data_IF_129341730249
#
_entry.id   IF_129341730249
#
_cell.length_a   1.000
_cell.length_b   1.000
_cell.length_c   1.000
_cell.angle_alpha   90.00
_cell.angle_beta   90.00
_cell.angle_gamma   90.00
#
_symmetry.space_group_name_H-M   'P 1'
#
loop_
_entity.id
_entity.type
_entity.pdbx_description
1 polymer ?
#
# COMPACT_ATOMS: atom_id res chain seq x y z
N UNK A 1 2.22 -30.38 1.88
CA UNK A 1 2.03 -29.14 1.68
C UNK A 1 1.06 -28.76 1.88
N UNK A 2 0.74 -28.17 3.30
CA UNK A 2 -0.27 -27.23 3.59
C UNK A 2 -0.40 -26.23 2.95
N UNK A 3 -1.60 -25.82 2.22
CA UNK A 3 -2.07 -24.65 1.70
C UNK A 3 -2.54 -24.02 2.89
N UNK A 4 -1.98 -23.10 3.20
CA UNK A 4 -2.58 -21.99 4.46
C UNK A 4 -3.60 -21.22 3.92
N UNK A 5 -4.72 -21.85 3.93
CA UNK A 5 -5.96 -20.93 3.39
C UNK A 5 -5.77 -20.03 4.47
N UNK A 6 -5.86 -18.66 4.12
CA UNK A 6 -6.23 -17.50 4.76
C UNK A 6 -7.65 -17.81 5.74
N UNK A 7 -7.54 -18.01 6.24
CA UNK A 7 -8.71 -18.06 7.71
C UNK A 7 -9.31 -16.24 7.68
N UNK A 8 -10.61 -16.32 6.74
CA UNK A 8 -11.07 -14.87 6.94
C UNK A 8 -11.87 -15.16 7.48
N UNK A 9 -11.31 -14.73 8.89
CA UNK A 9 -12.31 -14.34 9.99
C UNK A 9 -12.96 -12.94 9.67
N UNK A 10 -14.63 -13.16 10.15
CA UNK A 10 -15.37 -12.08 9.64
C UNK A 10 -14.33 -11.08 9.51
N UNK A 11 -13.70 -9.90 9.10
CA UNK A 11 -13.06 -8.84 9.46
C UNK A 11 -14.33 -7.39 9.85
N UNK A 12 -15.00 -7.56 11.43
CA UNK A 12 -15.24 -6.22 11.95
C UNK A 12 -15.05 -5.17 10.86
N UNK A 13 -15.70 -5.18 10.01
CA UNK A 13 -15.42 -3.94 9.38
C UNK A 13 -15.38 -2.30 9.78
N UNK A 14 -14.20 -1.58 9.89
CA UNK A 14 -14.31 -0.14 10.63
C UNK A 14 -15.58 0.51 9.59
N UNK A 15 -16.07 1.79 10.82
CA UNK A 15 -17.25 2.47 10.43
C UNK A 15 -16.32 3.53 9.20
N UNK A 16 -16.38 3.80 7.99
CA UNK A 16 -15.97 4.62 6.92
C UNK A 16 -15.08 6.00 7.56
N UNK A 17 -15.83 6.59 8.27
CA UNK A 17 -14.93 7.53 8.92
C UNK A 17 -14.31 7.78 10.14
N UNK A 18 -14.41 6.11 10.75
CA UNK A 18 -13.24 5.69 11.43
C UNK A 18 -12.04 5.00 10.68
N UNK A 19 -12.20 4.41 9.79
CA UNK A 19 -10.59 4.14 8.97
C UNK A 19 -10.50 5.08 7.54
N UNK A 20 -10.92 6.12 7.51
CA UNK A 20 -10.56 7.36 7.10
C UNK A 20 -9.30 7.90 7.80
N UNK A 21 -9.68 7.83 8.96
CA UNK A 21 -8.97 8.84 9.97
C UNK A 21 -7.98 7.80 10.74
N UNK A 22 -8.16 6.65 10.87
CA UNK A 22 -6.98 5.62 11.39
C UNK A 22 -5.73 5.51 10.30
N UNK A 23 -6.25 5.52 9.12
CA UNK A 23 -5.39 5.57 7.98
C UNK A 23 -4.50 7.02 8.01
N UNK A 24 -4.95 8.33 8.26
CA UNK A 24 -4.28 9.11 8.12
C UNK A 24 -3.54 9.40 9.18
N UNK A 25 -4.00 8.81 10.30
CA UNK A 25 -2.87 8.69 11.60
C UNK A 25 -1.68 7.80 11.28
N UNK A 26 -2.06 6.89 10.87
CA UNK A 26 -0.52 5.98 10.72
C UNK A 26 0.33 6.26 9.54
N UNK A 27 -0.41 7.15 8.60
CA UNK A 27 0.43 7.88 7.62
C UNK A 27 1.73 8.63 8.46
N UNK A 28 1.03 9.49 9.52
CA UNK A 28 2.15 10.28 10.54
C UNK A 28 3.44 9.92 10.68
N UNK A 29 3.62 8.11 10.13
CA UNK A 29 4.88 6.92 10.94
C UNK A 29 5.50 6.95 9.83
N UNK A 30 4.92 7.33 8.37
CA UNK A 30 5.61 7.14 7.31
C UNK A 30 6.48 8.03 7.41
N UNK A 31 7.73 7.63 6.15
CA UNK A 31 8.45 9.07 5.41
C UNK A 31 7.74 10.14 4.95
N UNK A 32 8.26 11.24 4.81
CA UNK A 32 7.92 12.47 4.74
C UNK A 32 7.44 12.65 2.99
N UNK A 33 8.06 11.74 1.96
CA UNK A 33 7.74 11.59 1.06
C UNK A 33 6.35 10.85 0.69
N UNK A 34 6.37 9.45 1.29
CA UNK A 34 5.29 8.66 1.10
C UNK A 34 3.80 9.01 1.74
N UNK A 35 4.02 9.61 3.54
CA UNK A 35 3.03 10.57 3.57
C UNK A 35 2.29 11.82 2.60
N UNK A 36 3.29 12.50 2.46
CA UNK A 36 2.44 13.48 1.05
C UNK A 36 1.96 12.88 0.11
N UNK A 37 2.62 11.55 -0.65
CA UNK A 37 1.57 10.73 -1.72
C UNK A 37 0.40 10.50 -0.82
N UNK A 38 0.63 9.61 -0.04
CA UNK A 38 -0.59 8.81 0.60
C UNK A 38 -1.60 9.37 0.93
N UNK A 39 -1.62 10.62 1.84
CA UNK A 39 -2.43 11.70 2.23
C UNK A 39 -3.48 11.72 1.24
N UNK A 40 -2.58 12.20 0.03
CA UNK A 40 -3.67 12.63 -1.34
C UNK A 40 -4.47 11.85 -1.64
N UNK A 41 -3.93 10.92 -2.05
CA UNK A 41 -4.44 9.90 -2.77
C UNK A 41 -5.55 9.03 -1.47
N UNK A 42 -5.16 9.43 -0.61
CA UNK A 42 -6.45 8.58 0.45
C UNK A 42 -7.85 9.82 0.47
N UNK A 43 -7.36 10.64 0.62
CA UNK A 43 -8.32 12.04 0.41
C UNK A 43 -8.96 11.88 -0.82
N UNK A 44 -8.37 11.63 -1.66
CA UNK A 44 -9.07 11.62 -3.61
C UNK A 44 -9.77 10.19 -3.26
N UNK A 45 -9.31 8.99 -2.80
CA UNK A 45 -10.10 7.62 -3.23
C UNK A 45 -11.50 7.89 -2.06
N UNK A 46 -11.12 8.12 -0.88
CA UNK A 46 -12.43 8.43 -0.13
C UNK A 46 -13.28 9.18 -0.38
N UNK A 47 -13.15 10.78 -0.74
CA UNK A 47 -13.92 11.62 -1.79
C UNK A 47 -14.75 10.95 -3.02
N UNK A 48 -14.06 10.23 -3.72
CA UNK A 48 -14.36 9.32 -5.22
C UNK A 48 -15.52 8.59 -4.51
N UNK A 49 -15.48 8.34 -3.49
CA UNK A 49 -16.77 6.64 -3.12
C UNK A 49 -17.90 7.13 -2.04
N UNK A 50 -17.73 8.59 -1.93
CA UNK A 50 -18.61 9.07 -0.54
C UNK A 50 -19.83 8.76 -1.48
N UNK A 51 -20.57 8.90 -2.74
CA UNK A 51 -21.91 8.58 -3.00
C UNK A 51 -21.72 7.63 -3.70
N UNK A 52 -21.07 6.86 -3.68
CA UNK A 52 -21.17 4.96 -4.21
C UNK A 52 -22.40 4.60 -3.17
N UNK A 53 -23.57 3.89 -3.89
CA UNK A 53 -24.60 2.93 -3.17
C UNK A 53 -25.07 1.27 -2.95
N UNK A 54 -24.07 0.81 -4.19
CA UNK A 54 -23.69 -0.41 -4.48
C UNK A 54 -22.97 -1.12 -3.30
N UNK A 55 -23.61 -2.07 -2.12
CA UNK A 55 -23.31 -2.10 -0.68
C UNK A 55 -22.22 -3.37 -1.09
N UNK A 56 -22.03 -4.08 -2.41
CA UNK A 56 -21.03 -4.97 -2.51
C UNK A 56 -19.71 -4.01 -3.07
N UNK A 57 -19.56 -3.00 -3.45
CA UNK A 57 -18.72 -2.50 -3.91
C UNK A 57 -18.12 -1.50 -2.46
N UNK A 58 -18.53 -1.39 -1.76
CA UNK A 58 -18.94 -0.67 -0.64
C UNK A 58 -17.39 -1.22 0.27
N UNK A 59 -18.29 -3.02 0.37
CA UNK A 59 -17.52 -4.05 1.52
C UNK A 59 -16.23 -4.34 0.71
N UNK A 60 -16.16 -4.14 -0.57
CA UNK A 60 -14.81 -4.56 -1.38
C UNK A 60 -13.42 -3.06 -1.03
N UNK A 61 -14.29 -1.98 -1.20
CA UNK A 61 -13.21 -0.59 -1.15
C UNK A 61 -13.11 -0.92 0.50
N UNK A 62 -14.06 -1.01 2.00
CA UNK A 62 -13.53 -0.71 3.29
C UNK A 62 -12.44 -2.19 3.75
N UNK A 63 -12.94 -3.56 2.67
CA UNK A 63 -11.94 -4.15 3.07
C UNK A 63 -10.71 -4.55 2.70
N UNK A 64 -10.42 -3.73 1.35
CA UNK A 64 -9.10 -3.10 1.05
C UNK A 64 -8.62 -2.46 1.87
N UNK A 65 -9.06 -1.19 1.85
CA UNK A 65 -8.48 0.07 2.78
C UNK A 65 -8.05 -0.52 4.21
N UNK A 66 -8.88 -1.60 5.13
CA UNK A 66 -8.94 -1.78 6.32
C UNK A 66 -7.35 -2.87 6.09
N UNK A 67 -7.32 -3.36 5.00
CA UNK A 67 -5.61 -4.21 4.76
C UNK A 67 -4.95 -3.82 5.16
N UNK A 68 -4.58 -2.74 4.16
CA UNK A 68 -3.83 -1.49 3.91
C UNK A 68 -3.41 -1.35 5.29
N UNK A 69 -4.23 -0.28 6.14
CA UNK A 69 -4.13 -0.19 7.50
C UNK A 69 -3.51 -1.28 8.36
N UNK A 70 -4.17 -2.32 8.59
CA UNK A 70 -3.38 -3.52 8.84
C UNK A 70 -2.07 -3.66 8.94
N UNK A 71 -1.49 -3.88 7.36
CA UNK A 71 -0.26 -3.92 6.52
C UNK A 71 0.59 -2.66 7.48
N UNK A 72 0.22 -1.39 7.23
CA UNK A 72 0.95 -0.35 7.83
C UNK A 72 1.46 -0.59 9.06
N UNK A 73 -0.13 -0.87 9.98
CA UNK A 73 0.72 -0.46 11.51
C UNK A 73 1.66 -1.67 11.61
N UNK A 74 1.45 -3.11 10.81
CA UNK A 74 3.09 -3.49 11.18
C UNK A 74 4.31 -3.19 10.80
N UNK A 75 4.13 -2.47 9.65
CA UNK A 75 5.47 -2.03 8.89
C UNK A 75 5.84 -0.56 9.88
N UNK A 76 5.07 -0.15 10.50
CA UNK A 76 5.60 1.41 11.46
C UNK A 76 5.46 0.52 12.86
N UNK A 77 5.36 -0.64 12.94
CA UNK A 77 5.02 -1.27 14.38
C UNK A 77 6.54 -0.74 15.22
N UNK A 78 6.62 0.18 16.55
CA UNK A 78 7.97 0.67 17.34
C UNK A 78 8.93 -1.00 17.43
N UNK A 79 8.46 -1.83 17.24
CA UNK A 79 9.08 -3.64 17.53
C UNK A 79 9.76 -3.93 16.11
N UNK A 80 9.65 -3.31 15.17
CA UNK A 80 10.05 -3.78 14.06
C UNK A 80 11.79 -2.33 13.89
N UNK A 81 12.82 -3.10 13.50
CA UNK A 81 14.05 -2.88 13.97
C UNK A 81 14.25 -1.62 12.53
N UNK A 82 15.10 -0.90 12.20
CA UNK A 82 15.12 0.51 11.75
C UNK A 82 15.80 -0.48 10.19
N UNK A 83 16.84 -1.03 10.45
CA UNK A 83 17.34 -1.80 9.08
C UNK A 83 16.16 -2.84 8.39
N UNK A 84 15.42 -3.36 8.91
CA UNK A 84 14.16 -4.25 8.45
C UNK A 84 12.70 -3.65 7.83
N UNK A 85 12.85 -1.89 8.24
CA UNK A 85 11.46 -1.47 7.95
C UNK A 85 11.19 -1.62 6.31
N UNK A 86 10.50 -1.99 6.20
CA UNK A 86 10.40 -2.10 4.61
C UNK A 86 9.11 -1.52 4.22
N UNK A 87 8.06 -0.91 3.38
CA UNK A 87 6.70 -0.30 3.20
C UNK A 87 6.07 -0.89 2.17
N UNK A 88 5.11 -1.49 1.71
CA UNK A 88 4.44 -2.57 0.98
C UNK A 88 5.01 -3.96 1.09
N UNK A 89 4.12 -4.21 -0.17
CA UNK A 89 4.40 -5.24 -0.15
C UNK A 89 4.70 -6.48 -1.55
N UNK A 90 5.18 -7.00 -2.30
CA UNK A 90 5.40 -7.42 -3.65
C UNK A 90 4.26 -8.03 -3.92
N UNK A 91 3.67 -7.53 -4.84
CA UNK A 91 2.63 -8.36 -5.64
C UNK A 91 2.61 -9.52 -5.96
N UNK A 92 2.00 -10.75 -6.13
CA UNK A 92 1.86 -11.76 -6.14
C UNK A 92 1.10 -12.30 -7.76
N UNK A 93 1.58 -13.54 -8.22
CA UNK A 93 0.75 -13.55 -9.43
C UNK A 93 -0.29 -13.46 -9.65
N UNK A 94 -1.04 -14.23 -8.78
CA UNK A 94 -2.69 -14.35 -9.22
C UNK A 94 -3.22 -12.17 -8.99
N UNK A 95 -2.65 -11.51 -8.80
CA UNK A 95 -2.83 -10.10 -8.54
C UNK A 95 -2.08 -9.34 -9.80
N UNK A 96 -1.13 -10.13 -10.79
CA UNK A 96 -0.36 -9.42 -11.46
C UNK A 96 -1.13 -10.25 -13.35
N UNK A 97 -1.63 -11.22 -12.98
CA UNK A 97 -2.78 -12.09 -14.24
C UNK A 97 -3.77 -10.84 -14.15
N UNK A 98 -4.23 -10.17 -13.06
CA UNK A 98 -5.67 -9.50 -12.63
C UNK A 98 -5.48 -7.91 -14.13
N UNK A 99 -3.93 -7.67 -14.08
CA UNK A 99 -3.99 -6.14 -15.01
C UNK A 99 -4.41 -6.71 -16.25
N UNK A 100 -4.09 -5.50 -16.82
CA UNK A 100 -4.51 -5.52 -18.81
C UNK A 100 -2.88 -5.58 -19.22
N UNK A 101 -3.16 -5.59 -20.46
CA UNK A 101 -1.08 -5.81 -21.09
C UNK A 101 -0.25 -4.50 -20.39
N UNK A 102 -1.39 -3.27 -21.22
CA UNK A 102 -0.90 -2.13 -21.17
C UNK A 102 -0.69 -1.61 -19.56
N UNK A 103 -1.63 -1.88 -18.44
CA UNK A 103 -1.18 -1.74 -17.06
C UNK A 103 0.02 -2.83 -16.59
N UNK A 104 0.53 -4.03 -17.32
CA UNK A 104 1.62 -4.31 -16.84
C UNK A 104 3.17 -3.68 -17.46
N UNK A 105 3.01 -3.62 -19.07
CA UNK A 105 3.66 -2.54 -19.39
C UNK A 105 4.56 -1.53 -18.62
N UNK A 106 3.27 -0.43 -18.13
CA UNK A 106 3.35 0.54 -17.27
C UNK A 106 4.50 0.41 -15.91
N UNK A 107 3.86 -0.30 -15.25
CA UNK A 107 4.70 -1.48 -14.32
C UNK A 107 5.72 -1.78 -14.52
N UNK A 108 5.98 -2.44 -15.54
CA UNK A 108 7.44 -2.49 -16.37
C UNK A 108 8.27 -1.62 -16.37
N UNK A 109 7.55 -0.70 -17.01
CA UNK A 109 8.40 0.42 -17.29
C UNK A 109 9.03 1.34 -15.52
N UNK A 110 8.30 1.35 -14.75
CA UNK A 110 8.39 2.20 -14.03
C UNK A 110 8.95 1.40 -12.44
N UNK A 111 8.90 0.12 -12.93
CA UNK A 111 10.06 -0.84 -12.55
C UNK A 111 11.49 -0.73 -13.03
N UNK A 112 11.52 -0.44 -14.19
CA UNK A 112 12.88 -0.54 -14.92
C UNK A 112 13.30 0.98 -14.51
N UNK A 113 12.75 2.21 -14.30
CA UNK A 113 13.31 3.99 -13.84
C UNK A 113 13.44 3.42 -12.46
N UNK A 114 12.60 2.94 -11.82
CA UNK A 114 13.33 3.08 -9.88
C UNK A 114 14.39 2.65 -9.93
N UNK A 115 14.94 1.16 -10.82
CA UNK A 115 15.94 0.33 -10.35
C UNK A 115 17.40 1.45 -10.70
N UNK A 116 16.81 1.89 -12.09
CA UNK A 116 17.74 3.06 -12.70
C UNK A 116 18.40 3.87 -11.65
N UNK A 117 17.18 4.87 -10.98
CA UNK A 117 18.03 5.83 -10.33
C UNK A 117 18.67 5.35 -8.72
N UNK A 118 18.30 4.04 -8.40
CA UNK A 118 18.55 3.49 -7.16
C UNK A 118 20.47 3.03 -7.55
N UNK A 119 20.61 2.69 -8.69
CA UNK A 119 22.15 2.62 -9.19
C UNK A 119 22.79 3.61 -9.80
N UNK A 120 22.50 4.83 -9.64
CA UNK A 120 22.68 6.15 -9.78
C UNK A 120 23.00 6.57 -8.52
N UNK A 121 21.96 6.69 -7.87
CA UNK A 121 22.46 7.22 -6.22
C UNK A 121 23.06 6.27 -5.82
N UNK A 122 23.11 5.31 -6.09
CA UNK A 122 24.63 4.27 -5.27
C UNK A 122 25.62 4.26 -5.39
N UNK A 123 25.81 4.80 -7.12
CA UNK A 123 26.99 5.29 -7.97
C UNK A 123 28.17 6.99 -7.48
N UNK A 124 26.95 7.56 -6.83
CA UNK A 124 27.28 9.09 -6.44
C UNK A 124 28.01 9.18 -5.18
N UNK A 125 27.19 8.40 -4.33
CA UNK A 125 27.99 8.06 -3.30
C UNK A 125 28.98 7.50 -2.78
N UNK A 126 29.49 6.61 -3.93
CA UNK A 126 30.80 5.92 -3.88
C UNK A 126 32.21 6.94 -4.14
N UNK A 127 31.53 8.12 -4.91
CA UNK A 127 32.29 8.61 -5.27
C UNK A 127 32.53 10.11 -4.89
N UNK A 128 31.79 10.42 -3.53
CA UNK A 128 32.34 11.49 -2.65
C UNK A 128 33.05 10.98 -1.42
N UNK A 129 33.93 9.64 -1.22
CA UNK A 129 34.87 9.20 -0.35
C UNK A 129 35.54 8.72 -1.56
#
# INVERSE_FOLDING_TARGET
MASKHLSSRPKNLYPPLTLYRQILRIHRRLPPSLRLLGDDYVKSEFRRHRDVTNPLYLVGFFSQWQSYLEELKQQTSASVPVEEIRYGKKLDSESLEKFSEQQLGQLYELRNETKASINKESSEQLREV
#
